data_IF_716691697624
#
_entry.id   IF_716691697624
#
_cell.length_a   1.000
_cell.length_b   1.000
_cell.length_c   1.000
_cell.angle_alpha   90.00
_cell.angle_beta   90.00
_cell.angle_gamma   90.00
#
_symmetry.space_group_name_H-M   'P 1'
#
loop_
_entity.id
_entity.type
_entity.pdbx_description
1 polymer ?
#
# COMPACT_ATOMS: atom_id res chain seq x y z
N UNK A 1 3.19 4.33 25.57
CA UNK A 1 3.55 2.52 26.30
C UNK A 1 4.93 2.25 26.22
N UNK A 2 5.57 1.85 27.03
CA UNK A 2 6.17 1.37 26.90
C UNK A 2 6.08 -0.44 26.81
N UNK A 3 6.43 -1.03 26.33
CA UNK A 3 6.41 -2.78 26.47
C UNK A 3 7.87 -3.10 25.72
N UNK A 4 8.54 -4.12 26.39
CA UNK A 4 9.75 -4.68 26.55
C UNK A 4 9.54 -6.33 25.19
N UNK A 5 10.39 -6.49 25.13
CA UNK A 5 10.14 -7.83 24.19
C UNK A 5 10.64 -8.87 24.73
N UNK A 6 10.09 -10.08 24.10
CA UNK A 6 10.61 -11.32 24.44
C UNK A 6 11.55 -12.17 23.39
N UNK A 7 12.67 -12.24 23.86
CA UNK A 7 13.94 -12.96 22.62
C UNK A 7 13.07 -14.40 22.07
N UNK A 8 13.68 -14.50 20.82
CA UNK A 8 13.98 -15.90 20.43
C UNK A 8 14.82 -16.00 19.67
N UNK A 9 16.08 -16.92 19.75
CA UNK A 9 17.16 -16.94 19.24
C UNK A 9 17.30 -17.37 17.26
N UNK A 10 17.86 -16.64 16.43
CA UNK A 10 18.45 -16.73 15.62
C UNK A 10 19.56 -16.57 15.38
N UNK A 11 20.58 -17.42 15.31
CA UNK A 11 22.12 -17.52 15.05
C UNK A 11 21.94 -17.09 13.59
N UNK A 12 22.94 -15.72 13.55
CA UNK A 12 23.76 -15.48 12.38
C UNK A 12 25.68 -15.85 12.51
N UNK A 13 26.06 -16.39 11.64
CA UNK A 13 27.09 -16.95 11.47
C UNK A 13 28.17 -16.16 11.44
N UNK A 14 29.47 -16.71 11.35
CA UNK A 14 30.55 -16.09 10.96
C UNK A 14 32.01 -15.01 11.40
N UNK A 15 32.49 -15.85 12.58
CA UNK A 15 33.60 -15.71 13.35
C UNK A 15 34.81 -16.60 12.96
N UNK A 16 36.09 -16.42 12.16
CA UNK A 16 36.70 -17.41 12.40
C UNK A 16 37.62 -16.69 13.94
N UNK A 17 37.65 -17.77 14.48
CA UNK A 17 38.79 -17.31 15.25
C UNK A 17 40.00 -18.64 14.98
N UNK A 18 41.06 -18.20 16.19
CA UNK A 18 42.28 -19.20 15.67
C UNK A 18 42.18 -20.06 16.58
N UNK A 19 42.74 -21.17 15.39
CA UNK A 19 43.05 -22.88 15.74
C UNK A 19 44.45 -22.83 17.17
N UNK A 20 44.15 -22.43 18.50
CA UNK A 20 45.15 -23.09 18.82
C UNK A 20 44.86 -23.05 20.53
N UNK A 21 44.38 -24.40 21.48
CA UNK A 21 44.81 -24.88 22.82
C UNK A 21 43.89 -26.20 23.33
N UNK A 22 44.57 -27.11 23.17
CA UNK A 22 43.71 -28.65 23.54
C UNK A 22 42.96 -28.14 24.85
N UNK A 23 42.04 -28.50 24.82
CA UNK A 23 41.34 -28.72 26.00
C UNK A 23 41.04 -30.27 25.64
N UNK A 24 41.89 -31.46 26.61
CA UNK A 24 41.45 -32.26 27.18
C UNK A 24 40.03 -32.71 28.05
N UNK A 25 39.06 -32.97 26.83
CA UNK A 25 37.56 -33.79 27.68
C UNK A 25 37.52 -34.73 27.77
N UNK A 26 37.93 -35.21 29.34
CA UNK A 26 37.36 -36.11 30.15
C UNK A 26 36.03 -36.79 30.00
N UNK A 27 35.54 -37.91 29.48
CA UNK A 27 34.44 -38.25 28.99
C UNK A 27 33.91 -39.43 30.30
N UNK A 28 33.46 -38.66 31.18
CA UNK A 28 32.43 -39.42 32.12
C UNK A 28 31.58 -39.74 31.85
N UNK A 29 31.13 -40.91 32.17
CA UNK A 29 30.05 -41.94 31.52
C UNK A 29 28.42 -41.35 31.32
N UNK A 30 28.80 -41.05 30.42
CA UNK A 30 26.92 -40.47 29.89
C UNK A 30 26.00 -41.59 30.34
N UNK A 31 24.88 -41.05 31.47
CA UNK A 31 24.06 -41.39 32.03
C UNK A 31 22.66 -42.37 31.08
N UNK A 32 22.04 -43.42 31.44
CA UNK A 32 21.54 -44.07 30.04
C UNK A 32 20.32 -43.04 29.34
N UNK A 33 19.67 -42.97 28.31
CA UNK A 33 18.90 -41.85 27.76
C UNK A 33 17.75 -42.70 28.94
N UNK A 34 16.57 -41.62 29.43
CA UNK A 34 15.26 -42.00 29.88
C UNK A 34 14.34 -42.55 29.10
N UNK A 35 13.60 -43.38 29.72
CA UNK A 35 12.40 -44.07 29.18
C UNK A 35 11.96 -43.23 28.57
N UNK A 36 11.35 -43.88 26.79
CA UNK A 36 10.55 -42.61 26.28
C UNK A 36 8.94 -42.78 27.04
N UNK A 37 8.54 -41.84 26.87
CA UNK A 37 6.88 -41.27 27.29
C UNK A 37 6.02 -42.49 27.23
N UNK A 38 4.87 -42.49 27.83
CA UNK A 38 4.21 -43.42 26.79
C UNK A 38 3.37 -42.28 25.68
N UNK A 39 2.81 -43.63 24.59
CA UNK A 39 2.25 -42.85 23.70
C UNK A 39 1.21 -42.09 23.97
N UNK A 40 1.08 -41.09 23.24
CA UNK A 40 0.01 -40.21 23.21
C UNK A 40 -1.04 -40.77 22.48
N UNK A 41 -2.24 -40.38 23.23
CA UNK A 41 -3.16 -41.25 23.15
C UNK A 41 -4.15 -40.90 21.78
N UNK A 42 -4.79 -41.23 20.86
CA UNK A 42 -4.97 -40.68 19.46
C UNK A 42 -5.17 -39.46 19.47
N UNK A 43 -5.44 -38.55 18.56
CA UNK A 43 -5.61 -37.26 18.76
C UNK A 43 -7.51 -37.74 18.06
N UNK A 44 -8.61 -36.61 18.47
CA UNK A 44 -9.60 -36.78 18.17
C UNK A 44 -9.52 -36.46 16.69
N UNK A 45 -10.44 -37.37 15.83
CA UNK A 45 -10.64 -36.73 14.44
C UNK A 45 -11.07 -35.19 14.31
N UNK A 46 -10.25 -34.60 13.53
CA UNK A 46 -10.94 -33.17 12.94
C UNK A 46 -12.20 -33.04 12.24
N UNK A 47 -12.50 -32.15 12.93
CA UNK A 47 -14.34 -31.75 12.66
C UNK A 47 -14.08 -31.62 10.85
N UNK A 48 -15.07 -32.07 10.07
CA UNK A 48 -14.87 -31.53 8.42
C UNK A 48 -14.63 -30.03 8.54
N UNK A 49 -14.06 -29.82 7.46
CA UNK A 49 -13.75 -28.56 7.10
C UNK A 49 -14.96 -27.74 6.97
N UNK A 50 -15.34 -26.75 7.45
CA UNK A 50 -16.12 -25.91 7.00
C UNK A 50 -15.55 -24.64 6.55
N UNK A 51 -15.90 -24.89 5.09
CA UNK A 51 -15.70 -22.71 4.62
C UNK A 51 -16.23 -22.07 5.75
N UNK A 52 -14.94 -20.85 6.43
CA UNK A 52 -14.85 -20.06 7.14
C UNK A 52 -16.19 -19.11 6.43
N UNK A 53 -17.26 -18.99 7.37
CA UNK A 53 -18.71 -18.46 7.05
C UNK A 53 -18.38 -17.29 6.11
N UNK A 54 -18.69 -16.69 4.95
CA UNK A 54 -18.47 -15.30 4.37
C UNK A 54 -19.14 -14.13 4.87
N UNK A 55 -18.59 -13.26 5.56
CA UNK A 55 -18.71 -12.44 6.18
C UNK A 55 -19.92 -11.29 5.36
N UNK A 56 -21.12 -11.17 6.40
CA UNK A 56 -22.34 -10.47 5.60
C UNK A 56 -22.00 -9.45 4.92
N UNK A 57 -22.76 -9.14 3.79
CA UNK A 57 -22.53 -8.43 2.60
C UNK A 57 -22.84 -6.86 3.15
N UNK A 58 -21.17 -5.75 2.69
CA UNK A 58 -21.38 -4.89 3.88
C UNK A 58 -22.47 -4.05 3.30
N UNK A 59 -22.70 -2.95 4.43
CA UNK A 59 -24.33 -2.48 4.81
C UNK A 59 -24.42 -1.46 4.00
N UNK A 60 -23.82 -1.03 2.68
CA UNK A 60 -22.90 0.28 2.02
C UNK A 60 -24.04 0.03 1.07
N UNK A 61 -24.65 0.77 0.79
CA UNK A 61 -25.27 1.08 -0.51
C UNK A 61 -24.55 2.25 -1.62
N UNK A 62 -23.59 1.45 -2.14
CA UNK A 62 -22.74 2.88 -3.13
C UNK A 62 -23.53 2.75 -4.00
N UNK A 63 -24.70 2.71 -4.44
CA UNK A 63 -25.40 3.86 -5.51
C UNK A 63 -25.64 5.60 -5.00
N UNK A 64 -24.63 6.31 -5.70
CA UNK A 64 -24.30 7.63 -5.08
C UNK A 64 -23.61 8.14 -4.11
N UNK A 65 -23.42 9.28 -3.79
CA UNK A 65 -22.61 10.24 -3.26
C UNK A 65 -22.54 9.83 -2.18
N UNK A 66 -21.34 9.15 -1.15
CA UNK A 66 -21.28 8.35 -0.07
C UNK A 66 -21.08 9.82 0.88
N UNK A 67 -22.31 9.29 2.04
CA UNK A 67 -22.39 10.30 2.79
C UNK A 67 -21.14 9.68 4.05
N UNK A 68 -21.38 10.89 5.05
CA UNK A 68 -20.42 11.38 6.04
C UNK A 68 -19.97 9.76 6.72
N UNK A 69 -21.57 8.72 7.26
CA UNK A 69 -22.15 7.90 7.64
C UNK A 69 -21.32 7.24 7.27
N UNK A 70 -21.75 6.74 6.07
CA UNK A 70 -20.84 5.54 5.16
C UNK A 70 -19.53 5.86 5.03
N UNK A 71 -18.58 6.77 5.37
CA UNK A 71 -17.02 6.63 5.19
C UNK A 71 -16.57 6.35 6.27
N UNK A 72 -17.12 6.79 7.53
CA UNK A 72 -17.32 6.54 8.99
C UNK A 72 -16.77 4.90 9.22
N UNK A 73 -18.27 4.37 8.78
CA UNK A 73 -18.44 2.89 8.60
C UNK A 73 -17.50 1.70 8.25
N UNK A 74 -17.28 2.80 6.85
CA UNK A 74 -16.21 2.11 6.01
C UNK A 74 -14.87 2.05 6.05
N UNK A 75 -14.71 2.87 7.00
CA UNK A 75 -13.07 3.22 8.03
C UNK A 75 -12.86 1.95 9.28
N UNK A 76 -14.40 2.06 9.53
CA UNK A 76 -14.20 1.08 11.17
C UNK A 76 -14.25 -0.35 10.95
N UNK A 77 -14.83 -0.72 9.82
CA UNK A 77 -14.77 -2.15 9.32
C UNK A 77 -13.47 -2.63 8.48
N UNK A 78 -12.84 -3.61 9.62
CA UNK A 78 -11.43 -4.07 9.76
C UNK A 78 -11.29 -4.91 8.54
N UNK A 79 -12.32 -5.54 7.91
CA UNK A 79 -12.57 -6.06 6.16
C UNK A 79 -12.15 -5.08 4.93
N UNK A 80 -12.92 -3.82 5.44
CA UNK A 80 -13.64 -3.16 4.38
C UNK A 80 -11.82 -2.53 3.32
N UNK A 81 -12.04 -2.38 2.22
CA UNK A 81 -10.73 -1.90 1.20
C UNK A 81 -10.38 -0.81 1.80
N UNK A 82 -11.38 -0.12 2.13
CA UNK A 82 -11.45 1.56 2.33
C UNK A 82 -11.06 1.74 3.46
N UNK A 83 -10.89 0.94 4.72
CA UNK A 83 -10.14 0.67 5.76
C UNK A 83 -8.80 -0.25 5.03
N UNK A 84 -8.50 -0.90 4.84
CA UNK A 84 -6.90 -1.30 4.09
C UNK A 84 -6.04 -0.51 3.54
N UNK A 85 -6.94 0.65 2.79
CA UNK A 85 -5.98 1.36 2.04
C UNK A 85 -5.57 2.69 3.22
N UNK A 86 -6.67 2.87 4.43
CA UNK A 86 -6.33 3.89 5.27
C UNK A 86 -5.77 3.59 6.70
N UNK A 87 -5.74 2.18 6.89
CA UNK A 87 -5.81 1.71 8.19
C UNK A 87 -3.64 1.99 8.22
N UNK A 88 -3.36 1.97 9.62
CA UNK A 88 -1.74 1.98 10.09
C UNK A 88 -1.16 0.40 10.07
N UNK A 89 -2.29 -0.66 9.27
CA UNK A 89 -1.77 -1.79 9.49
C UNK A 89 -0.71 -2.46 8.33
N UNK A 90 -1.27 -2.17 6.69
CA UNK A 90 -0.42 -1.71 5.21
C UNK A 90 1.21 -1.27 5.86
N UNK A 91 1.49 -0.20 7.06
CA UNK A 91 2.39 0.55 7.16
C UNK A 91 3.52 -0.17 8.22
N UNK A 92 2.28 -1.12 9.12
CA UNK A 92 3.65 -1.77 9.62
C UNK A 92 3.94 -3.37 8.99
N UNK A 93 3.43 -3.89 7.59
CA UNK A 93 4.52 -4.57 6.84
C UNK A 93 5.93 -3.57 5.89
N UNK A 94 5.89 -2.26 6.92
CA UNK A 94 7.10 -1.95 5.98
C UNK A 94 8.90 -2.47 6.70
N UNK A 95 9.38 -2.99 5.78
CA UNK A 95 10.63 -3.01 6.45
C UNK A 95 11.36 -2.04 7.19
N UNK A 96 12.16 -2.48 8.37
CA UNK A 96 12.58 -1.62 9.28
C UNK A 96 13.62 -0.57 8.70
N UNK A 97 14.07 -0.70 7.73
CA UNK A 97 15.56 0.22 7.06
C UNK A 97 14.51 1.06 5.77
N UNK A 98 13.29 1.08 5.92
CA UNK A 98 12.95 1.51 4.48
C UNK A 98 11.89 3.16 5.32
N UNK A 99 12.56 4.19 4.68
CA UNK A 99 11.92 5.41 4.97
C UNK A 99 10.50 5.32 5.20
N UNK A 100 9.69 6.05 6.17
CA UNK A 100 8.38 6.60 6.13
C UNK A 100 7.71 7.34 4.42
N UNK A 101 6.94 7.62 3.63
CA UNK A 101 6.62 8.38 2.59
C UNK A 101 6.67 9.59 3.33
N UNK A 102 5.81 9.67 3.81
CA UNK A 102 5.96 11.43 4.81
C UNK A 102 7.28 11.78 5.16
N UNK A 103 7.89 11.04 5.13
CA UNK A 103 9.50 11.72 5.65
C UNK A 103 10.09 11.85 5.24
N UNK A 104 9.85 11.60 3.60
CA UNK A 104 10.35 12.01 2.45
C UNK A 104 9.91 13.21 1.99
N UNK A 105 10.33 13.85 1.08
CA UNK A 105 10.47 15.04 0.35
C UNK A 105 9.49 14.31 -0.70
N UNK A 106 8.47 15.04 -1.43
CA UNK A 106 7.70 14.11 -2.94
C UNK A 106 8.33 14.39 -4.15
N UNK A 107 9.45 15.73 -4.13
CA UNK A 107 9.83 15.42 -5.57
C UNK A 107 11.21 15.58 -5.31
N UNK A 108 11.80 14.94 -4.13
CA UNK A 108 13.43 14.69 -3.54
C UNK A 108 13.44 13.46 -2.82
N UNK A 109 12.99 12.61 -2.86
CA UNK A 109 12.90 11.57 -2.45
C UNK A 109 13.94 10.84 -1.31
N UNK A 110 15.13 11.49 -1.73
CA UNK A 110 16.53 11.25 -0.78
C UNK A 110 16.31 11.98 0.25
N UNK A 111 16.01 13.58 -0.01
CA UNK A 111 15.63 14.52 1.17
C UNK A 111 14.67 14.09 2.36
N UNK A 112 14.80 14.54 3.49
CA UNK A 112 14.35 14.31 4.48
C UNK A 112 13.35 15.27 4.72
N UNK A 113 12.29 15.18 5.23
CA UNK A 113 11.28 16.42 5.86
C UNK A 113 10.97 15.80 7.28
N UNK A 114 10.39 17.01 8.04
CA UNK A 114 9.76 16.26 9.48
C UNK A 114 8.16 15.91 9.25
N UNK A 115 7.90 14.95 9.35
CA UNK A 115 6.17 14.25 9.75
C UNK A 115 5.42 15.55 9.32
N UNK A 116 5.40 16.68 10.59
CA UNK A 116 4.21 17.48 11.08
C UNK A 116 4.26 18.33 9.26
N UNK A 117 5.29 18.40 8.71
CA UNK A 117 5.26 19.29 7.82
C UNK A 117 4.41 18.79 6.58
N UNK A 118 4.95 17.75 6.06
CA UNK A 118 3.94 16.08 4.96
C UNK A 118 2.18 16.87 5.40
N UNK A 119 1.96 16.11 6.82
CA UNK A 119 0.30 16.38 7.03
C UNK A 119 -0.31 18.23 6.97
N UNK A 120 0.79 18.81 7.23
CA UNK A 120 0.46 20.12 6.95
C UNK A 120 0.00 20.49 5.49
N UNK A 121 0.97 20.68 5.01
CA UNK A 121 1.20 21.21 2.96
C UNK A 121 0.18 19.99 2.48
N UNK A 122 -0.23 18.65 2.59
CA UNK A 122 -1.57 17.81 2.41
C UNK A 122 -2.48 18.50 2.88
N UNK A 123 -2.79 18.95 4.24
CA UNK A 123 -4.00 19.59 4.72
C UNK A 123 -4.43 20.52 3.58
N UNK A 124 -3.20 21.50 3.61
CA UNK A 124 -3.17 22.82 2.74
C UNK A 124 -3.73 22.81 1.43
N UNK A 125 -3.27 21.61 0.79
CA UNK A 125 -3.31 21.09 -0.45
C UNK A 125 -2.39 21.90 -0.91
N UNK A 126 -1.21 21.64 -0.64
CA UNK A 126 0.18 22.66 -1.51
C UNK A 126 0.36 22.18 -2.84
N UNK A 127 0.42 20.72 -2.85
CA UNK A 127 0.55 20.38 -4.07
C UNK A 127 -0.85 19.52 -5.11
N UNK A 128 -1.91 20.41 -4.79
CA UNK A 128 -3.04 19.78 -5.65
C UNK A 128 -2.69 20.42 -6.95
N UNK A 129 -1.64 21.40 -7.60
CA UNK A 129 -1.86 21.84 -8.59
C UNK A 129 -0.75 21.04 -9.68
N UNK A 130 -0.19 20.06 -9.00
CA UNK A 130 0.75 19.12 -9.39
C UNK A 130 0.36 18.45 -10.75
N UNK A 131 1.46 18.15 -11.44
CA UNK A 131 1.23 16.82 -13.12
C UNK A 131 0.79 15.42 -12.04
N UNK A 132 -0.66 15.27 -11.60
CA UNK A 132 -1.05 13.68 -11.26
C UNK A 132 -0.82 12.48 -12.02
N UNK A 133 -0.17 12.98 -13.31
CA UNK A 133 0.07 12.12 -14.62
C UNK A 133 1.59 11.85 -14.64
N UNK A 134 2.54 12.31 -13.29
CA UNK A 134 4.31 12.49 -13.63
C UNK A 134 4.36 11.02 -13.50
N UNK A 135 5.89 10.94 -14.45
CA UNK A 135 6.29 9.38 -14.42
C UNK A 135 5.53 8.13 -15.72
N UNK A 136 4.64 8.65 -16.67
CA UNK A 136 4.35 8.40 -17.60
C UNK A 136 4.68 8.43 -19.07
N UNK A 137 5.20 7.89 -19.80
CA UNK A 137 5.41 7.93 -20.89
C UNK A 137 5.63 9.41 -21.38
N UNK A 138 6.36 10.28 -22.17
CA UNK A 138 6.58 11.06 -22.90
C UNK A 138 6.09 12.50 -22.60
N UNK A 139 5.55 13.58 -23.06
CA UNK A 139 5.06 15.01 -22.32
C UNK A 139 4.57 14.67 -21.33
N UNK A 140 3.19 13.85 -21.39
CA UNK A 140 2.70 13.30 -19.83
C UNK A 140 2.97 13.29 -18.46
N UNK A 141 4.09 12.70 -18.75
CA UNK A 141 4.67 12.16 -17.32
C UNK A 141 5.83 13.23 -16.60
N UNK A 142 6.44 13.93 -17.36
CA UNK A 142 7.13 15.10 -17.01
C UNK A 142 6.00 16.21 -15.78
N UNK A 143 7.00 16.21 -14.72
CA UNK A 143 6.35 16.87 -13.53
C UNK A 143 5.55 18.59 -13.85
N UNK A 144 6.82 19.22 -14.70
CA UNK A 144 5.67 20.72 -15.57
C UNK A 144 5.25 20.53 -16.24
N UNK A 145 4.04 19.57 -16.70
CA UNK A 145 3.28 19.22 -18.17
C UNK A 145 2.01 18.78 -17.38
N UNK A 146 1.23 19.45 -17.46
CA UNK A 146 -0.54 18.99 -16.77
C UNK A 146 -1.09 18.95 -18.18
N UNK A 147 -1.63 17.71 -18.40
CA UNK A 147 -2.57 17.39 -19.66
C UNK A 147 -3.86 18.83 -19.73
N UNK A 148 -4.10 19.29 -20.81
CA UNK A 148 -5.09 19.89 -20.86
C UNK A 148 -6.19 19.24 -20.93
N UNK A 149 -7.29 19.33 -20.54
CA UNK A 149 -8.65 18.48 -20.14
C UNK A 149 -9.58 19.68 -21.24
N UNK A 150 -10.49 19.24 -22.09
CA UNK A 150 -11.55 20.13 -22.90
C UNK A 150 -12.94 19.96 -21.92
N UNK A 151 -13.02 19.28 -20.77
CA UNK A 151 -13.86 20.64 -19.63
C UNK A 151 -13.57 20.16 -18.12
N UNK A 152 -14.36 20.58 -17.51
CA UNK A 152 -13.73 20.06 -16.11
C UNK A 152 -13.56 18.36 -15.85
N UNK A 153 -12.88 17.73 -15.52
CA UNK A 153 -12.18 16.59 -15.45
C UNK A 153 -12.51 15.99 -13.98
N UNK A 154 -13.29 15.08 -13.81
CA UNK A 154 -13.35 14.55 -12.29
C UNK A 154 -12.47 13.79 -12.00
N UNK A 155 -11.76 13.99 -10.73
CA UNK A 155 -11.02 13.03 -10.16
C UNK A 155 -11.47 11.41 -9.91
N UNK A 156 -11.11 10.76 -10.55
CA UNK A 156 -11.20 9.04 -10.13
C UNK A 156 -10.44 8.72 -9.05
N UNK A 157 -10.99 8.15 -8.40
CA UNK A 157 -10.16 7.47 -7.03
C UNK A 157 -10.52 5.61 -7.36
N UNK A 158 -9.45 4.61 -7.21
CA UNK A 158 -9.52 3.44 -7.63
C UNK A 158 -8.00 2.77 -7.84
N UNK A 159 -7.66 1.49 -8.50
CA UNK A 159 -6.27 1.30 -8.60
C UNK A 159 -6.44 0.71 -10.13
N UNK A 160 -4.86 1.29 -10.49
CA UNK A 160 -4.91 1.78 -11.67
C UNK A 160 -5.46 0.61 -12.65
N UNK A 161 -5.69 -0.71 -12.29
CA UNK A 161 -6.41 -1.90 -13.28
C UNK A 161 -7.48 -1.42 -13.47
N UNK A 162 -8.64 -1.01 -12.70
CA UNK A 162 -9.87 -0.42 -12.49
C UNK A 162 -10.41 1.11 -12.86
N UNK A 163 -9.09 1.93 -13.20
CA UNK A 163 -9.10 3.36 -13.74
C UNK A 163 -8.73 2.91 -14.99
N UNK A 164 -7.96 2.01 -15.63
CA UNK A 164 -7.94 1.57 -17.04
C UNK A 164 -8.89 1.13 -17.39
N UNK A 165 -9.95 0.09 -16.79
CA UNK A 165 -11.01 -0.21 -17.31
C UNK A 165 -12.58 0.82 -17.33
N UNK A 166 -12.00 1.65 -16.74
CA UNK A 166 -12.65 2.83 -16.47
C UNK A 166 -13.03 3.60 -17.99
N UNK A 167 -11.20 3.84 -18.10
CA UNK A 167 -11.46 5.27 -19.01
C UNK A 167 -11.39 4.19 -20.23
N UNK A 168 -10.91 3.42 -20.52
CA UNK A 168 -10.92 2.09 -21.67
C UNK A 168 -12.52 2.28 -21.98
N UNK A 169 -13.04 1.80 -21.34
CA UNK A 169 -14.96 2.13 -21.36
C UNK A 169 -15.49 3.24 -22.09
N UNK A 170 -15.25 4.73 -21.25
CA UNK A 170 -15.63 5.87 -21.73
C UNK A 170 -14.89 5.90 -22.41
N UNK A 171 -13.85 5.97 -23.38
CA UNK A 171 -12.83 6.33 -24.33
C UNK A 171 -13.46 6.07 -25.28
N UNK A 172 -14.04 4.74 -25.33
CA UNK A 172 -15.13 3.74 -26.42
C UNK A 172 -16.43 4.93 -27.00
N UNK A 173 -16.59 5.52 -26.11
CA UNK A 173 -18.26 6.45 -26.04
C UNK A 173 -17.58 7.75 -26.80
N UNK A 174 -16.51 8.41 -26.30
CA UNK A 174 -16.08 9.64 -26.90
C UNK A 174 -14.97 9.75 -27.78
N UNK A 175 -14.36 8.97 -28.30
CA UNK A 175 -13.66 8.98 -29.74
C UNK A 175 -13.71 7.72 -30.26
N UNK A 176 -13.79 7.39 -32.11
CA UNK A 176 -13.22 6.61 -32.54
C UNK A 176 -11.70 6.33 -32.75
N UNK A 177 -11.24 7.22 -31.98
CA UNK A 177 -9.66 7.38 -32.51
C UNK A 177 -8.59 6.03 -32.11
N UNK A 178 -7.63 5.86 -31.90
CA UNK A 178 -6.50 5.19 -32.07
C UNK A 178 -6.79 4.33 -30.52
N UNK A 179 -6.81 3.51 -30.04
CA UNK A 179 -6.87 3.01 -28.84
C UNK A 179 -5.28 2.06 -28.81
N UNK A 180 -4.41 3.06 -27.77
CA UNK A 180 -2.84 2.56 -27.19
C UNK A 180 -3.19 2.06 -26.45
N UNK A 181 -3.24 0.24 -26.56
CA UNK A 181 -2.96 -0.12 -25.10
C UNK A 181 -2.29 -0.37 -23.67
N UNK A 182 -1.31 0.34 -24.57
CA UNK A 182 -0.10 0.78 -23.94
C UNK A 182 0.09 2.42 -22.99
N UNK A 183 -0.91 3.08 -22.66
CA UNK A 183 -1.07 3.97 -22.88
C UNK A 183 -2.67 4.66 -22.03
N UNK A 184 -2.40 3.50 -20.46
CA UNK A 184 -3.36 3.71 -19.70
C UNK A 184 -3.92 5.49 -19.21
N UNK A 185 -2.75 6.23 -18.87
CA UNK A 185 -2.57 7.39 -18.55
C UNK A 185 -3.07 8.67 -19.29
N UNK A 186 -2.69 8.42 -20.96
CA UNK A 186 -3.30 8.88 -22.38
C UNK A 186 -4.67 8.68 -22.10
N UNK A 187 -5.38 7.81 -22.04
CA UNK A 187 -6.76 7.43 -22.56
C UNK A 187 -7.50 7.80 -21.48
N UNK A 188 -7.21 7.95 -20.11
CA UNK A 188 -8.13 8.50 -19.06
C UNK A 188 -8.12 10.18 -19.46
N UNK A 189 -6.87 10.77 -19.92
CA UNK A 189 -6.66 12.27 -20.28
C UNK A 189 -7.99 12.67 -21.63
N UNK A 190 -7.86 11.75 -22.65
CA UNK A 190 -8.46 12.03 -23.57
C UNK A 190 -10.18 11.40 -23.40
N UNK A 191 -11.11 10.68 -22.43
CA UNK A 191 -11.54 10.64 -21.58
C UNK A 191 -12.20 11.65 -20.61
N UNK A 192 -11.44 12.48 -20.47
CA UNK A 192 -11.38 13.82 -19.89
C UNK A 192 -11.46 13.66 -18.26
N UNK A 193 -10.96 12.54 -17.91
CA UNK A 193 -10.71 12.62 -16.47
C UNK A 193 -9.46 12.38 -15.74
N UNK A 194 -9.22 13.11 -14.71
CA UNK A 194 -8.48 13.07 -13.73
C UNK A 194 -8.21 12.05 -13.26
N UNK A 195 -6.51 11.66 -12.84
CA UNK A 195 -6.44 10.45 -12.21
C UNK A 195 -5.46 10.22 -11.64
N UNK A 196 -4.67 10.06 -10.45
CA UNK A 196 -3.30 9.43 -9.50
C UNK A 196 -3.09 8.64 -10.24
N UNK A 197 -1.53 8.74 -10.91
CA UNK A 197 -0.74 7.60 -11.75
C UNK A 197 -0.35 6.73 -10.70
N UNK A 198 -0.33 5.20 -10.87
CA UNK A 198 0.27 4.88 -9.40
C UNK A 198 1.57 4.36 -9.86
N UNK A 199 1.56 4.11 -11.52
CA UNK A 199 2.97 3.61 -12.10
C UNK A 199 3.99 4.28 -12.63
N UNK A 200 4.04 5.65 -11.83
CA UNK A 200 5.46 6.70 -12.22
C UNK A 200 6.35 6.17 -11.57
N UNK A 201 7.31 6.29 -12.88
CA UNK A 201 8.88 5.65 -12.13
C UNK A 201 9.69 7.13 -11.09
N UNK A 202 9.24 8.13 -11.81
CA UNK A 202 9.93 9.40 -11.19
C UNK A 202 9.26 9.87 -9.97
N UNK A 203 7.91 9.42 -9.42
CA UNK A 203 7.20 9.63 -8.28
C UNK A 203 6.56 8.52 -7.86
N UNK A 204 7.11 7.72 -7.53
CA UNK A 204 6.64 6.32 -7.23
C UNK A 204 5.31 6.11 -6.35
N UNK A 205 4.33 5.51 -6.94
CA UNK A 205 3.01 5.10 -5.47
C UNK A 205 3.45 5.12 -4.41
N UNK A 206 2.90 5.75 -3.36
CA UNK A 206 2.99 5.29 -2.48
C UNK A 206 1.32 6.15 -1.77
N UNK A 207 1.03 5.20 -0.05
CA UNK A 207 -0.13 5.89 0.38
C UNK A 207 -0.17 7.42 0.58
N UNK A 208 1.28 7.89 0.75
CA UNK A 208 0.87 9.37 1.25
C UNK A 208 0.65 10.14 -0.05
N UNK A 209 0.72 9.78 -1.45
CA UNK A 209 0.09 10.09 -2.29
C UNK A 209 -1.54 10.11 -2.92
N UNK A 210 -1.50 9.16 -2.56
CA UNK A 210 -3.03 8.72 -2.20
C UNK A 210 -3.88 9.92 -1.27
N UNK A 211 -3.37 9.89 -0.31
CA UNK A 211 -3.34 11.29 0.62
C UNK A 211 -3.63 12.76 -0.26
N UNK A 212 -2.91 12.59 -0.50
CA UNK A 212 -2.25 14.20 -0.91
C UNK A 212 -3.62 13.83 -2.09
N UNK A 213 -3.84 13.23 -3.36
CA UNK A 213 -4.61 13.02 -4.11
C UNK A 213 -6.37 13.37 -3.41
N UNK A 214 -6.42 12.48 -2.93
CA UNK A 214 -7.51 12.26 -2.04
C UNK A 214 -7.78 13.53 -1.25
N UNK A 215 -7.18 14.52 -0.62
CA UNK A 215 -7.28 15.75 0.21
C UNK A 215 -7.75 16.71 -1.03
N UNK A 216 -6.89 16.54 -2.02
CA UNK A 216 -7.01 17.62 -3.30
C UNK A 216 -8.45 17.37 -4.37
N UNK A 217 -8.86 16.00 -4.29
CA UNK A 217 -10.41 16.24 -4.57
C UNK A 217 -11.02 16.40 -3.42
N UNK A 218 -11.09 16.31 -2.27
CA UNK A 218 -12.18 16.59 -1.92
C UNK A 218 -12.33 18.29 -1.44
N UNK A 219 -11.15 18.84 -1.81
CA UNK A 219 -10.82 20.40 -1.89
C UNK A 219 -11.56 21.15 -3.37
N UNK A 220 -11.97 20.21 -4.13
CA UNK A 220 -12.39 20.62 -5.51
C UNK A 220 -11.04 21.22 -6.35
N UNK A 221 -9.87 20.86 -5.80
CA UNK A 221 -8.85 21.36 -6.42
C UNK A 221 -7.84 20.27 -7.32
N UNK A 222 -8.47 19.67 -7.79
CA UNK A 222 -8.11 18.92 -9.11
C UNK A 222 -8.72 19.48 -10.52
#
# INVERSE_FOLDING_TARGET
LNFACVDLPLSLGHHTFPLDKGCKVSFDSVPPPPPPPPAAPPSPPSPPWQPPLQPPPPPYDLHGKLTAGQCNAMLRDPTHLFRKMWDSEPFMFRHPWKRNCFAAKRDAWFQEQPMHRFFRETKEGVHCDSNWYEGNFGKLGRMNSRPEFSAMAPALLGFDETIDRFCDAEHKYFDNGIYDRKNHAGNCVNSNNNILSLYGDRVRYNICRNLEWQVCAAKGML
#
